data_IF_895839688293
#
_entry.id   IF_895839688293
#
_cell.length_a   1.000
_cell.length_b   1.000
_cell.length_c   1.000
_cell.angle_alpha   90.00
_cell.angle_beta   90.00
_cell.angle_gamma   90.00
#
_symmetry.space_group_name_H-M   'P 1'
#
loop_
_entity.id
_entity.type
_entity.pdbx_description
1 polymer ?
#
# COMPACT_ATOMS: atom_id res chain seq x y z
N UNK A 1 9.93 12.64 4.48
CA UNK A 1 8.24 12.61 4.65
C UNK A 1 7.34 12.45 3.22
N UNK A 2 6.49 11.79 3.16
CA UNK A 2 5.55 12.18 1.78
C UNK A 2 4.95 13.54 1.76
N UNK A 3 5.05 14.23 0.51
CA UNK A 3 5.26 15.21 0.11
C UNK A 3 3.63 16.10 0.37
N UNK A 4 2.52 14.67 0.01
CA UNK A 4 1.15 15.29 0.09
C UNK A 4 -0.17 14.51 0.72
N UNK A 5 0.64 13.19 1.29
CA UNK A 5 -0.22 12.09 2.03
C UNK A 5 -0.96 12.89 3.02
N UNK A 6 -0.51 13.92 3.84
CA UNK A 6 -1.57 14.82 5.16
C UNK A 6 -2.45 15.37 4.34
N UNK A 7 -2.68 16.06 3.41
CA UNK A 7 -3.44 16.67 2.44
C UNK A 7 -4.55 15.70 2.60
N UNK A 8 -4.66 14.58 2.38
CA UNK A 8 -6.07 13.83 2.10
C UNK A 8 -5.86 12.31 2.86
N UNK A 9 -4.95 12.12 3.81
CA UNK A 9 -5.43 10.83 5.03
C UNK A 9 -5.90 9.68 4.27
N UNK A 10 -5.58 8.64 4.85
CA UNK A 10 -5.49 7.25 4.68
C UNK A 10 -7.04 7.04 4.16
N UNK A 11 -7.36 6.32 2.99
CA UNK A 11 -8.99 6.12 2.70
C UNK A 11 -8.67 5.00 1.68
N UNK A 12 -9.68 4.62 1.69
CA UNK A 12 -9.93 3.22 0.60
C UNK A 12 -9.78 3.55 -0.90
N UNK A 13 -9.19 3.18 -1.69
CA UNK A 13 -9.04 2.84 -2.94
C UNK A 13 -10.22 3.91 -3.80
N UNK A 14 -11.01 3.18 -3.32
CA UNK A 14 -12.55 3.76 -4.07
C UNK A 14 -12.37 4.96 -4.20
N UNK A 15 -12.61 6.07 -2.51
CA UNK A 15 -12.75 6.95 -2.47
C UNK A 15 -11.05 7.95 -2.87
N UNK A 16 -10.23 7.76 -2.39
CA UNK A 16 -8.73 8.61 -2.43
C UNK A 16 -8.94 8.70 -3.80
N UNK A 17 -8.66 7.28 -4.99
CA UNK A 17 -8.57 7.16 -6.71
C UNK A 17 -9.82 8.69 -6.92
N UNK A 18 -11.23 8.57 -6.73
CA UNK A 18 -11.79 9.86 -6.71
C UNK A 18 -11.24 11.26 -6.25
N UNK A 19 -11.13 11.36 -5.44
CA UNK A 19 -10.84 12.45 -4.96
C UNK A 19 -9.45 13.10 -5.38
N UNK A 20 -8.19 12.38 -5.85
CA UNK A 20 -7.26 12.84 -6.39
C UNK A 20 -7.18 12.76 -7.72
N UNK A 21 -8.53 12.28 -8.72
CA UNK A 21 -8.84 12.64 -9.73
C UNK A 21 -8.25 14.45 -10.56
N UNK A 22 -7.28 14.57 -11.45
CA UNK A 22 -7.14 15.93 -12.08
C UNK A 22 -5.64 16.61 -11.09
N UNK A 23 -5.19 15.84 -9.94
CA UNK A 23 -4.30 16.14 -9.22
C UNK A 23 -2.70 16.24 -9.52
N UNK A 24 -3.02 14.71 -10.35
CA UNK A 24 -1.41 14.32 -10.40
C UNK A 24 -0.80 13.13 -9.69
N UNK A 25 -1.68 13.67 -8.30
CA UNK A 25 -0.95 12.32 -7.32
C UNK A 25 -1.76 10.76 -7.56
N UNK A 26 -1.12 9.91 -6.86
CA UNK A 26 -1.57 8.23 -7.27
C UNK A 26 -2.06 7.88 -6.10
N UNK A 27 -3.02 7.24 -5.68
CA UNK A 27 -3.73 6.30 -4.89
C UNK A 27 -2.50 4.59 -4.65
N UNK A 28 -1.75 5.35 -3.64
CA UNK A 28 -1.20 3.82 -3.55
C UNK A 28 -1.57 2.86 -2.14
N UNK A 29 -2.02 2.00 -2.72
CA UNK A 29 -2.19 1.07 -1.79
C UNK A 29 -1.01 0.71 -1.24
N UNK A 30 -1.75 0.16 0.33
CA UNK A 30 -0.47 0.16 1.91
C UNK A 30 -0.11 -1.04 1.74
N UNK A 31 -0.96 -2.08 1.04
CA UNK A 31 -0.76 -3.68 1.30
C UNK A 31 -0.68 -3.49 -0.56
N UNK A 32 0.34 -4.02 -1.41
CA UNK A 32 0.33 -4.53 -2.64
C UNK A 32 -1.18 -5.18 -3.17
N UNK A 33 -1.68 -5.07 -3.80
CA UNK A 33 -2.44 -5.58 -4.33
C UNK A 33 -2.06 -8.00 -4.55
N UNK A 34 -1.15 -6.92 -5.60
CA UNK A 34 -0.68 -8.98 -5.69
C UNK A 34 -0.31 -9.65 -4.68
N UNK A 35 -0.53 -9.15 -3.77
CA UNK A 35 0.09 -10.04 -2.23
C UNK A 35 -0.84 -10.27 -1.69
N UNK A 36 -2.19 -10.21 -1.74
CA UNK A 36 -3.50 -10.56 -1.09
C UNK A 36 -4.53 -10.53 -2.26
N UNK A 37 -4.51 -10.48 -3.48
CA UNK A 37 -5.51 -10.63 -3.99
C UNK A 37 -6.44 -12.31 -4.22
N UNK A 38 -5.65 -13.30 -3.75
CA UNK A 38 -5.69 -14.27 -3.56
C UNK A 38 -6.54 -14.46 -2.37
N UNK A 39 -7.14 -13.49 -1.70
CA UNK A 39 -7.86 -13.82 -0.48
C UNK A 39 -9.14 -13.23 -0.17
N UNK A 40 -9.58 -12.66 -2.05
CA UNK A 40 -10.73 -12.25 -2.08
C UNK A 40 -11.02 -10.82 -2.17
N UNK A 41 -10.19 -10.04 -1.86
CA UNK A 41 -10.75 -9.07 -0.90
C UNK A 41 -10.53 -8.00 -2.26
N UNK A 42 -12.16 -7.00 -1.82
CA UNK A 42 -12.41 -6.03 -3.29
C UNK A 42 -10.97 -5.18 -3.14
N UNK A 43 -10.17 -4.69 -4.20
CA UNK A 43 -8.99 -3.90 -4.28
C UNK A 43 -9.92 -2.18 -3.47
N UNK A 44 -11.26 -1.83 -4.20
CA UNK A 44 -11.74 -0.87 -3.97
C UNK A 44 -12.13 -0.17 -2.59
N UNK A 45 -11.79 -1.62 -1.61
CA UNK A 45 -11.87 -1.28 -0.28
C UNK A 45 -10.52 -1.08 0.37
N UNK A 46 -9.47 -1.75 -0.38
CA UNK A 46 -8.32 -1.77 0.49
C UNK A 46 -7.35 -0.09 0.91
N UNK A 47 -6.74 0.18 2.13
CA UNK A 47 -6.12 1.41 2.72
C UNK A 47 -5.66 1.46 0.94
N UNK A 48 -6.03 3.12 1.24
CA UNK A 48 -4.62 3.84 0.14
C UNK A 48 -3.84 4.97 0.86
N UNK A 49 -2.90 5.24 0.33
CA UNK A 49 -2.33 6.56 0.68
C UNK A 49 -2.28 7.90 -0.67
N UNK A 50 -2.56 8.87 -0.39
CA UNK A 50 -1.83 10.01 -1.60
C UNK A 50 -0.09 9.95 -1.67
N UNK A 51 0.17 9.51 -2.84
CA UNK A 51 1.59 9.81 -3.51
C UNK A 51 2.12 10.21 -4.36
N UNK A 52 3.10 11.10 -4.81
CA UNK A 52 3.68 11.58 -6.03
C UNK A 52 4.01 10.31 -6.81
N UNK A 53 4.20 10.48 -8.08
CA UNK A 53 4.52 9.65 -8.93
C UNK A 53 5.92 9.02 -8.78
N UNK A 54 7.01 9.51 -7.57
CA UNK A 54 8.52 9.37 -6.97
C UNK A 54 8.28 8.64 -6.38
N UNK A 55 7.02 9.03 -5.14
CA UNK A 55 6.98 8.52 -4.22
C UNK A 55 6.73 6.93 -4.07
N UNK A 56 5.53 7.07 -5.22
CA UNK A 56 4.82 5.43 -5.86
C UNK A 56 5.95 4.51 -5.93
N UNK A 57 6.98 4.93 -7.20
CA UNK A 57 7.43 4.29 -7.57
C UNK A 57 8.90 3.56 -6.45
N UNK A 58 8.93 4.76 -5.81
CA UNK A 58 10.33 4.29 -4.47
C UNK A 58 9.59 2.84 -3.55
N UNK A 59 7.64 3.31 -3.19
CA UNK A 59 7.49 2.05 -2.87
C UNK A 59 6.96 0.97 -3.29
N UNK A 60 6.75 0.89 -4.80
CA UNK A 60 7.00 -0.17 -5.97
C UNK A 60 8.44 -0.85 -5.87
N UNK A 61 9.47 -0.41 -5.89
CA UNK A 61 10.54 -0.82 -6.13
C UNK A 61 11.24 -1.69 -5.02
N UNK A 62 10.94 -0.95 -3.10
CA UNK A 62 11.14 -1.77 -2.06
C UNK A 62 10.41 -2.94 -2.17
N UNK A 63 9.10 -2.71 -2.18
CA UNK A 63 8.19 -3.85 -2.05
C UNK A 63 8.72 -5.28 -3.10
N UNK A 64 9.32 -4.99 -4.32
CA UNK A 64 9.58 -5.77 -4.94
C UNK A 64 11.41 -6.13 -4.77
N UNK A 65 12.02 -5.51 -4.07
CA UNK A 65 13.07 -5.56 -3.54
C UNK A 65 12.90 -7.13 -2.28
N UNK A 66 11.67 -7.06 -1.74
CA UNK A 66 11.31 -7.63 -0.75
C UNK A 66 11.01 -8.64 -1.11
N UNK A 67 10.17 -8.75 -1.84
CA UNK A 67 9.20 -9.35 -2.35
C UNK A 67 8.93 -9.49 -4.03
N UNK A 68 9.99 -10.50 -4.55
CA UNK A 68 10.47 -10.33 -6.07
C UNK A 68 8.81 -10.90 -6.50
N UNK A 69 8.71 -9.80 -8.05
CA UNK A 69 7.30 -10.91 -8.61
C UNK A 69 7.83 -11.98 -8.97
N UNK A 70 6.82 -12.76 -8.63
CA UNK A 70 6.21 -14.17 -8.79
C UNK A 70 4.89 -14.21 -9.23
N UNK A 71 4.98 -15.91 -10.20
CA UNK A 71 3.64 -16.53 -10.42
C UNK A 71 2.46 -16.72 -9.70
N UNK A 72 2.91 -16.93 -8.10
CA UNK A 72 1.73 -17.26 -7.48
C UNK A 72 2.66 -16.76 -5.74
N UNK A 73 1.48 -15.97 -5.03
CA UNK A 73 2.11 -15.39 -4.14
C UNK A 73 1.04 -16.15 -2.55
N UNK A 74 0.18 -16.76 -3.07
CA UNK A 74 -0.84 -18.31 -2.16
C UNK A 74 0.30 -18.55 -1.34
N UNK A 75 1.57 -18.83 -1.04
CA UNK A 75 2.45 -19.11 0.18
C UNK A 75 3.15 -18.21 1.08
N UNK A 76 2.82 -17.00 0.82
CA UNK A 76 3.11 -15.93 1.10
C UNK A 76 2.30 -15.78 2.43
N UNK A 77 2.80 -15.51 3.77
CA UNK A 77 1.83 -15.41 5.06
C UNK A 77 2.20 -14.05 5.24
N UNK A 78 0.92 -13.78 5.94
CA UNK A 78 -0.08 -12.31 6.46
C UNK A 78 1.32 -11.84 7.82
N UNK A 79 1.81 -12.42 8.24
CA UNK A 79 3.23 -12.28 8.81
C UNK A 79 4.33 -11.68 7.89
N UNK A 80 4.64 -12.54 7.03
CA UNK A 80 5.49 -11.96 6.40
C UNK A 80 5.55 -11.15 5.39
N UNK A 81 4.42 -10.80 5.02
CA UNK A 81 4.04 -9.43 4.41
C UNK A 81 3.99 -7.96 5.42
N UNK A 82 3.70 -8.77 6.63
CA UNK A 82 3.19 -7.59 7.55
C UNK A 82 5.41 -7.23 7.74
N UNK A 83 6.66 -8.41 8.07
CA UNK A 83 7.83 -7.94 8.12
C UNK A 83 8.29 -6.99 7.11
N UNK A 84 7.40 -7.31 6.39
CA UNK A 84 7.84 -6.74 4.85
C UNK A 84 7.40 -4.77 4.72
N UNK A 85 6.44 -5.37 5.41
CA UNK A 85 5.54 -3.57 5.65
C UNK A 85 6.24 -2.71 6.59
N UNK A 86 6.67 -3.26 7.71
CA UNK A 86 7.35 -2.87 8.73
C UNK A 86 8.85 -2.16 8.09
N UNK A 87 9.03 -2.70 7.13
CA UNK A 87 10.90 -2.06 6.57
C UNK A 87 10.15 -1.35 5.40
N UNK A 88 9.20 -1.67 4.76
CA UNK A 88 9.25 -0.08 3.85
C UNK A 88 8.67 0.66 3.96
N UNK A 89 7.87 1.21 5.79
CA UNK A 89 7.06 1.94 5.79
C UNK A 89 7.44 2.26 7.61
N UNK A 90 9.17 1.92 7.48
CA UNK A 90 9.68 1.87 8.61
C UNK A 90 9.85 3.89 9.16
N UNK A 91 9.56 4.66 9.04
CA UNK A 91 9.60 6.30 8.79
C UNK A 91 8.43 6.32 9.03
N UNK A 92 7.16 6.24 8.51
CA UNK A 92 5.66 6.19 8.56
C UNK A 92 4.50 5.68 9.26
N UNK A 93 4.64 6.18 10.79
CA UNK A 93 4.06 5.14 11.77
C UNK A 93 2.80 5.16 10.79
N UNK A 94 1.59 5.71 10.41
CA UNK A 94 0.24 6.12 9.66
C UNK A 94 0.33 5.00 9.07
N UNK A 95 1.29 5.36 8.30
CA UNK A 95 1.12 3.85 7.06
C UNK A 95 1.40 2.41 8.02
N UNK A 96 2.19 2.11 8.39
CA UNK A 96 2.54 0.96 9.97
C UNK A 96 1.00 0.60 10.20
N UNK A 97 0.09 1.61 10.63
CA UNK A 97 -0.96 1.03 11.51
C UNK A 97 -1.84 0.51 10.42
N UNK A 98 -1.81 1.28 9.47
CA UNK A 98 -2.58 0.78 8.33
C UNK A 98 -2.44 -0.45 7.90
N UNK A 99 -1.40 -0.56 7.64
CA UNK A 99 -0.63 -2.47 6.45
C UNK A 99 -1.03 -3.12 8.27
N UNK A 100 -0.91 -3.31 9.47
CA UNK A 100 -1.36 -3.63 10.03
C UNK A 100 -2.58 -3.95 9.95
N UNK A 101 -3.09 -3.02 10.28
CA UNK A 101 -4.79 -2.83 10.30
C UNK A 101 -5.55 -3.87 8.70
N UNK A 102 -5.27 -3.73 7.80
CA UNK A 102 -5.08 -4.27 6.58
C UNK A 102 -4.86 -5.70 6.42
N UNK A 103 -3.72 -5.91 7.46
CA UNK A 103 -3.41 -7.85 7.54
C UNK A 103 -4.34 -8.76 8.41
N UNK A 104 -4.38 -8.00 9.68
CA UNK A 104 -4.72 -8.35 11.05
C UNK A 104 -6.16 -7.96 11.36
N UNK A 105 -6.76 -6.86 10.79
CA UNK A 105 -8.12 -6.57 10.86
C UNK A 105 -8.45 -5.62 12.43
#
# INVERSE_FOLDING_TARGET
DLSRAADYGIDTYKNLHKTLKGTGLQAHHIIEQRLVQHWGINTNEMLCVAVTKAEHEAFTKHWRQLIPHKSDYSKITREEIWECAQEVYKNYPELLDAAYNSLFG
#
